data_IF_215664824606
#
_entry.id   IF_215664824606
#
_cell.length_a   1.000
_cell.length_b   1.000
_cell.length_c   1.000
_cell.angle_alpha   90.00
_cell.angle_beta   90.00
_cell.angle_gamma   90.00
#
_symmetry.space_group_name_H-M   'P 1'
#
loop_
_entity.id
_entity.type
_entity.pdbx_description
1 polymer ?
#
# COMPACT_ATOMS: atom_id res chain seq x y z
N UNK A 1 3.41 7.28 4.25
CA UNK A 1 2.80 6.61 2.49
C UNK A 1 2.16 5.24 3.39
N UNK A 2 1.50 4.94 2.81
CA UNK A 2 0.84 3.61 2.91
C UNK A 2 1.50 2.80 1.84
N UNK A 3 1.88 1.75 2.13
CA UNK A 3 2.41 0.73 1.44
C UNK A 3 1.59 -0.89 1.61
N UNK A 4 1.27 -1.70 0.98
CA UNK A 4 0.72 -3.03 1.03
C UNK A 4 0.62 -3.33 2.25
N UNK A 5 1.17 -3.46 3.65
CA UNK A 5 1.17 -4.03 4.43
C UNK A 5 -0.48 -2.99 5.18
N UNK A 6 -0.20 -1.58 5.13
CA UNK A 6 -1.31 -0.61 5.23
C UNK A 6 -2.47 -0.83 5.11
N UNK A 7 -2.63 -1.02 3.50
CA UNK A 7 -3.72 -1.16 3.18
C UNK A 7 -4.57 -2.45 3.10
N UNK A 8 -3.72 -3.47 3.29
CA UNK A 8 -4.35 -5.04 3.77
C UNK A 8 -4.72 -4.62 4.84
N UNK A 9 -3.73 -4.16 5.80
CA UNK A 9 -4.61 -3.70 7.34
C UNK A 9 -5.89 -2.62 7.33
N UNK A 10 -5.90 -2.03 6.69
CA UNK A 10 -6.93 -1.33 6.10
C UNK A 10 -8.16 -1.93 5.56
N UNK A 11 -7.92 -2.78 4.47
CA UNK A 11 -8.81 -3.80 4.36
C UNK A 11 -9.23 -4.65 4.77
N UNK A 12 -8.55 -5.40 6.17
CA UNK A 12 -9.20 -6.45 6.96
C UNK A 12 -10.07 -5.61 8.22
N UNK A 13 -9.71 -4.62 8.26
CA UNK A 13 -10.60 -3.96 9.58
C UNK A 13 -11.66 -3.00 8.91
N UNK A 14 -11.46 -2.78 7.69
CA UNK A 14 -13.15 -2.26 7.25
C UNK A 14 -13.87 -3.54 6.41
N UNK A 15 -13.57 -4.73 6.55
CA UNK A 15 -14.66 -5.28 5.77
C UNK A 15 -15.64 -5.93 6.51
N UNK A 16 -15.46 -6.32 8.10
CA UNK A 16 -16.77 -6.54 8.80
C UNK A 16 -17.91 -5.60 9.08
N UNK A 17 -17.51 -4.32 8.69
CA UNK A 17 -18.15 -3.09 8.85
C UNK A 17 -19.17 -2.46 7.26
N UNK A 18 -18.61 -2.91 6.43
CA UNK A 18 -18.60 -2.37 4.60
C UNK A 18 -19.26 -3.74 4.33
N UNK A 19 -19.46 -4.78 4.26
CA UNK A 19 -19.09 -6.03 3.58
C UNK A 19 -20.56 -6.36 3.63
N UNK A 20 -21.72 -6.24 2.84
CA UNK A 20 -23.02 -6.72 2.77
C UNK A 20 -23.84 -5.74 3.01
N UNK A 21 -23.50 -4.29 3.40
CA UNK A 21 -24.10 -2.91 3.66
C UNK A 21 -23.81 -2.02 2.28
N UNK A 22 -25.46 -1.81 2.65
CA UNK A 22 -25.86 -0.80 1.24
C UNK A 22 -25.31 1.10 1.31
N UNK A 23 -24.56 1.32 0.35
CA UNK A 23 -24.02 2.60 0.37
C UNK A 23 -25.44 3.63 0.08
N UNK A 24 -25.96 3.98 1.18
CA UNK A 24 -27.01 5.48 1.17
C UNK A 24 -26.73 6.68 0.59
N UNK A 25 -25.19 7.19 1.00
CA UNK A 25 -25.15 8.54 0.44
C UNK A 25 -23.68 8.44 0.44
N UNK A 26 -23.14 9.22 -0.91
CA UNK A 26 -21.86 9.71 -1.23
C UNK A 26 -21.73 10.86 -1.12
N UNK A 27 -20.28 11.54 -0.55
CA UNK A 27 -20.15 12.67 -0.91
C UNK A 27 -18.77 12.81 -0.93
N UNK A 28 -18.65 13.51 -1.88
CA UNK A 28 -17.15 13.50 -2.55
C UNK A 28 -16.74 15.37 -2.93
N UNK A 29 -16.10 15.61 -2.04
CA UNK A 29 -15.38 17.39 -2.05
C UNK A 29 -14.77 17.70 -2.96
N UNK A 30 -13.53 16.62 -3.25
CA UNK A 30 -12.19 17.37 -3.89
C UNK A 30 -12.08 16.30 -5.18
N UNK A 31 -12.05 17.50 -6.11
CA UNK A 31 -12.36 17.36 -7.55
C UNK A 31 -11.07 16.60 -8.14
N UNK A 32 -10.01 16.68 -7.41
CA UNK A 32 -8.77 15.80 -7.55
C UNK A 32 -8.88 14.59 -7.45
N UNK A 33 -9.43 13.97 -6.84
CA UNK A 33 -9.86 12.65 -6.06
C UNK A 33 -10.59 11.92 -6.94
N UNK A 34 -11.40 12.72 -7.84
CA UNK A 34 -11.78 11.65 -8.61
C UNK A 34 -11.35 11.71 -10.11
N UNK A 35 -10.26 12.30 -10.55
CA UNK A 35 -9.72 12.92 -11.37
C UNK A 35 -9.38 11.59 -12.91
N UNK A 36 -10.09 10.41 -12.46
CA UNK A 36 -9.20 8.71 -13.11
C UNK A 36 -10.73 7.99 -13.63
N UNK A 37 -11.83 9.03 -12.85
CA UNK A 37 -12.89 8.11 -12.59
C UNK A 37 -14.69 9.07 -13.52
N UNK A 38 -14.10 10.78 -13.63
CA UNK A 38 -15.01 11.69 -13.76
C UNK A 38 -15.19 12.37 -12.45
N UNK A 39 -16.55 13.27 -12.65
CA UNK A 39 -16.82 14.19 -11.55
C UNK A 39 -17.15 13.27 -9.96
N UNK A 40 -16.60 14.63 -8.92
CA UNK A 40 -17.24 13.65 -7.90
C UNK A 40 -18.44 13.67 -7.47
N UNK A 41 -19.34 14.39 -8.34
CA UNK A 41 -20.62 14.03 -7.86
C UNK A 41 -21.14 12.71 -8.89
N UNK A 42 -20.34 12.70 -10.34
CA UNK A 42 -20.27 10.96 -10.88
C UNK A 42 -20.31 10.20 -10.32
N UNK A 43 -19.11 9.79 -9.64
CA UNK A 43 -18.68 8.82 -8.68
C UNK A 43 -19.85 8.53 -7.71
N UNK A 44 -19.61 9.71 -6.89
CA UNK A 44 -20.56 9.44 -5.52
C UNK A 44 -22.12 8.93 -6.07
N UNK A 45 -22.46 9.38 -7.01
CA UNK A 45 -24.23 9.03 -7.98
C UNK A 45 -24.28 7.61 -8.30
N UNK A 46 -22.72 6.96 -8.59
CA UNK A 46 -22.65 5.73 -9.38
C UNK A 46 -22.21 4.86 -8.21
N UNK A 47 -22.07 5.30 -6.83
CA UNK A 47 -21.81 4.58 -5.67
C UNK A 47 -22.81 4.17 -4.65
N UNK A 48 -23.71 5.35 -4.80
CA UNK A 48 -24.91 5.80 -3.92
C UNK A 48 -25.79 4.55 -4.56
N UNK A 49 -26.39 4.06 -3.21
CA UNK A 49 -27.80 2.73 -3.67
C UNK A 49 -26.89 1.20 -4.37
N UNK A 50 -25.95 1.71 -4.04
CA UNK A 50 -25.22 0.22 -4.48
C UNK A 50 -24.55 -1.07 -3.01
N UNK A 51 -24.29 -2.11 -3.17
CA UNK A 51 -24.32 -3.00 -1.64
C UNK A 51 -22.86 -3.10 -1.98
N UNK A 52 -21.35 -3.26 -0.93
CA UNK A 52 -20.54 -4.04 -0.78
C UNK A 52 -20.31 -5.31 -0.55
N UNK A 53 -20.22 -5.87 -1.96
CA UNK A 53 -20.33 -7.57 -2.28
C UNK A 53 -18.96 -7.67 -1.78
N UNK A 54 -17.73 -7.17 -1.63
CA UNK A 54 -16.59 -8.03 -1.27
C UNK A 54 -15.84 -6.75 -0.98
N UNK A 55 -14.53 -6.76 0.04
CA UNK A 55 -13.64 -6.32 0.46
C UNK A 55 -11.92 -6.40 0.00
N UNK A 56 -11.49 -5.97 -1.56
CA UNK A 56 -10.16 -6.58 -2.08
C UNK A 56 -9.45 -5.71 -1.52
N UNK A 57 -8.18 -6.19 -2.09
CA UNK A 57 -6.54 -5.23 -2.20
C UNK A 57 -5.90 -5.67 -3.62
N UNK A 58 -5.49 -4.53 -4.29
CA UNK A 58 -4.63 -4.83 -5.34
C UNK A 58 -3.39 -3.75 -5.41
N UNK A 59 -2.33 -4.64 -4.83
CA UNK A 59 -1.41 -3.41 -4.82
C UNK A 59 -1.32 -2.72 -3.51
N UNK A 60 -1.39 -1.23 -3.60
CA UNK A 60 -1.56 -0.56 -2.71
C UNK A 60 -3.05 0.53 -2.97
N UNK A 61 -3.78 -0.79 -3.74
CA UNK A 61 -5.65 0.20 -3.39
C UNK A 61 -6.16 -0.68 -2.76
N UNK A 62 -7.33 -0.10 -2.03
CA UNK A 62 -8.21 -0.54 -1.75
C UNK A 62 -9.99 -1.28 -2.22
N UNK A 63 -9.78 -1.98 -2.98
CA UNK A 63 -10.95 -2.10 -4.15
C UNK A 63 -12.46 -3.02 -3.26
N UNK A 64 -13.21 -1.86 -3.00
CA UNK A 64 -14.92 -2.09 -2.86
C UNK A 64 -15.51 -2.97 -4.03
N UNK A 65 -15.93 -4.03 -3.78
CA UNK A 65 -16.79 -4.60 -5.07
C UNK A 65 -18.33 -4.13 -4.64
N UNK A 66 -18.76 -3.52 -5.74
CA UNK A 66 -20.26 -3.19 -5.92
C UNK A 66 -20.75 -3.71 -6.81
N UNK A 67 -20.88 -5.12 -6.85
CA UNK A 67 -20.97 -6.12 -8.40
C UNK A 67 -20.87 -5.66 -9.77
N UNK A 68 -20.69 -6.10 -10.32
CA UNK A 68 -20.24 -5.77 -11.64
C UNK A 68 -18.64 -4.96 -11.92
N UNK A 69 -18.97 -3.19 -10.93
CA UNK A 69 -18.07 -2.30 -11.14
C UNK A 69 -17.39 -2.28 -9.50
N UNK A 70 -16.44 -1.86 -9.65
CA UNK A 70 -15.56 -1.73 -8.23
C UNK A 70 -15.46 -0.25 -8.04
N UNK A 71 -15.51 0.32 -6.68
CA UNK A 71 -14.50 1.61 -6.42
C UNK A 71 -13.36 1.18 -5.83
N UNK A 72 -12.33 1.68 -6.54
CA UNK A 72 -11.12 1.59 -6.16
C UNK A 72 -10.38 2.79 -5.44
N UNK A 73 -9.92 2.95 -4.28
CA UNK A 73 -9.60 3.63 -3.58
C UNK A 73 -7.89 3.86 -3.10
N UNK A 74 -7.31 4.72 -3.77
CA UNK A 74 -5.69 4.74 -3.76
C UNK A 74 -5.53 5.95 -2.32
N UNK A 75 -4.79 5.52 -1.29
CA UNK A 75 -4.33 6.48 -0.24
C UNK A 75 -3.15 7.51 -0.56
N UNK A 76 -2.61 7.51 -1.79
CA UNK A 76 -1.74 8.45 -2.13
C UNK A 76 -0.61 8.41 -1.25
N UNK A 77 -0.24 9.39 -0.50
CA UNK A 77 1.07 9.45 0.45
C UNK A 77 0.47 9.90 2.48
N UNK A 78 -0.70 10.78 2.37
CA UNK A 78 -1.16 11.03 3.57
C UNK A 78 -2.94 10.68 3.81
N UNK A 79 -3.74 9.98 2.83
CA UNK A 79 -4.75 9.54 2.84
C UNK A 79 -5.10 8.52 4.14
N UNK A 80 -6.00 8.71 4.71
CA UNK A 80 -6.61 7.55 5.44
C UNK A 80 -8.08 7.32 5.51
N UNK A 81 -8.40 6.35 5.35
CA UNK A 81 -9.73 5.53 6.01
C UNK A 81 -10.47 5.61 7.50
N UNK A 82 -10.99 5.93 7.60
CA UNK A 82 -11.59 6.22 9.12
C UNK A 82 -12.91 5.61 8.95
N UNK A 83 -13.14 4.68 10.27
CA UNK A 83 -14.91 4.41 10.11
C UNK A 83 -15.24 4.94 11.69
N UNK A 84 -16.58 5.36 11.39
CA UNK A 84 -17.39 6.12 12.66
C UNK A 84 -18.26 4.96 12.50
N UNK A 85 -18.77 4.55 13.70
CA UNK A 85 -20.08 3.47 14.28
C UNK A 85 -21.18 4.20 14.09
N UNK A 86 -21.39 5.76 14.17
CA UNK A 86 -22.61 6.32 14.00
C UNK A 86 -22.31 7.44 13.36
N UNK A 87 -23.33 8.02 12.66
CA UNK A 87 -23.35 9.55 11.99
C UNK A 87 -22.81 10.65 12.97
N UNK A 88 -23.78 10.68 13.98
CA UNK A 88 -23.68 11.13 15.20
C UNK A 88 -21.93 11.69 15.67
N UNK A 89 -21.17 10.57 15.39
CA UNK A 89 -19.73 10.63 16.05
C UNK A 89 -18.54 11.33 15.16
N UNK A 90 -19.80 11.33 13.99
CA UNK A 90 -18.67 11.76 12.28
C UNK A 90 -18.16 13.53 13.02
N UNK A 91 -16.89 13.24 12.42
CA UNK A 91 -16.64 14.80 12.50
C UNK A 91 -15.84 15.39 11.43
N UNK A 92 -16.16 15.23 10.45
CA UNK A 92 -15.42 16.11 8.99
C UNK A 92 -14.44 17.28 9.73
N UNK A 93 -13.13 17.48 8.98
CA UNK A 93 -12.43 18.68 8.75
C UNK A 93 -11.82 18.93 7.68
N UNK A 94 -11.09 19.96 7.54
CA UNK A 94 -10.77 20.30 6.15
C UNK A 94 -10.15 19.83 5.62
N UNK A 95 -9.73 18.46 5.64
CA UNK A 95 -8.80 17.45 5.17
C UNK A 95 -9.52 16.16 5.23
N UNK A 96 -10.46 16.34 5.53
CA UNK A 96 -11.67 15.53 4.93
C UNK A 96 -12.45 15.46 3.73
N UNK A 97 -12.03 14.40 2.71
CA UNK A 97 -12.67 14.75 1.02
C UNK A 97 -13.80 14.14 0.58
N UNK A 98 -13.75 13.11 1.20
CA UNK A 98 -15.30 11.87 0.77
C UNK A 98 -15.75 11.48 2.57
N UNK A 99 -16.84 11.15 2.48
CA UNK A 99 -17.47 10.38 2.62
C UNK A 99 -18.66 9.34 2.49
N UNK A 100 -18.59 8.21 2.79
CA UNK A 100 -19.98 7.44 2.24
C UNK A 100 -20.71 6.78 3.38
N UNK A 101 -22.27 6.95 3.92
CA UNK A 101 -22.74 6.40 4.62
C UNK A 101 -23.71 5.22 4.39
N UNK A 102 -23.59 4.36 5.32
CA UNK A 102 -24.19 3.01 5.02
C UNK A 102 -25.21 2.86 5.86
N UNK A 103 -26.14 1.88 5.13
CA UNK A 103 -27.50 1.09 5.73
C UNK A 103 -26.96 0.89 7.09
N UNK A 104 -27.63 0.43 8.43
CA UNK A 104 -27.37 0.23 9.36
C UNK A 104 -26.76 0.92 10.20
N UNK A 105 -26.33 1.97 9.67
CA UNK A 105 -25.56 3.48 10.54
C UNK A 105 -24.29 3.37 10.17
N UNK A 106 -23.20 3.89 10.39
CA UNK A 106 -22.06 3.60 10.03
C UNK A 106 -21.05 5.09 8.82
N UNK A 107 -20.44 5.71 9.09
CA UNK A 107 -20.09 6.41 8.33
C UNK A 107 -18.52 5.99 7.94
N UNK A 108 -17.91 5.49 6.64
CA UNK A 108 -16.18 5.38 5.83
C UNK A 108 -15.97 7.34 5.79
N UNK A 109 -14.77 8.06 6.20
CA UNK A 109 -14.65 9.00 5.70
C UNK A 109 -12.88 8.74 4.94
N UNK A 110 -12.52 9.62 4.06
CA UNK A 110 -11.70 9.86 3.11
C UNK A 110 -11.22 10.80 3.72
N UNK A 111 -10.05 11.01 4.65
CA UNK A 111 -9.47 11.80 4.74
C UNK A 111 -7.91 12.18 4.33
N UNK A 112 -7.15 12.93 4.02
CA UNK A 112 -5.78 13.39 3.20
C UNK A 112 -5.22 14.81 2.88
N UNK A 113 -5.06 14.87 3.71
CA UNK A 113 -3.69 16.45 3.99
C UNK A 113 -3.18 16.83 2.81
N UNK A 114 -2.07 16.19 2.09
CA UNK A 114 -1.66 15.97 0.75
C UNK A 114 -2.42 16.10 -0.45
N UNK A 115 -3.93 15.93 -0.91
CA UNK A 115 -4.41 15.23 -1.85
C UNK A 115 -4.07 15.00 -2.62
N UNK A 116 -2.93 13.71 -2.49
CA UNK A 116 -2.41 12.79 -3.39
C UNK A 116 -3.06 11.72 -3.17
N UNK A 117 -4.47 11.24 -3.54
CA UNK A 117 -5.32 10.19 -3.28
C UNK A 117 -6.20 9.92 -4.58
N UNK A 118 -6.63 9.21 -4.78
CA UNK A 118 -7.54 8.80 -5.75
C UNK A 118 -8.49 8.11 -5.25
N UNK A 119 -9.42 7.88 -6.10
CA UNK A 119 -11.04 7.49 -5.79
C UNK A 119 -11.90 7.26 -6.88
N UNK A 120 -11.85 6.33 -7.67
CA UNK A 120 -12.45 6.26 -9.46
C UNK A 120 -13.16 4.54 -9.30
N UNK A 121 -14.28 4.58 -10.04
CA UNK A 121 -14.51 3.67 -10.80
C UNK A 121 -13.90 2.41 -11.62
N UNK A 122 -14.04 1.58 -11.63
CA UNK A 122 -13.41 0.48 -12.69
C UNK A 122 -14.83 -0.43 -13.16
N UNK A 123 -14.88 -0.93 -14.34
CA UNK A 123 -15.25 -2.45 -14.20
C UNK A 123 -14.70 -3.80 -13.69
N UNK A 124 -15.24 -4.69 -13.01
CA UNK A 124 -14.60 -5.50 -11.96
C UNK A 124 -13.92 -6.26 -13.00
N UNK A 125 -14.32 -6.53 -14.38
CA UNK A 125 -14.04 -7.70 -15.42
C UNK A 125 -12.43 -7.37 -15.96
N UNK A 126 -12.21 -5.66 -16.17
CA UNK A 126 -11.23 -4.97 -16.82
C UNK A 126 -9.96 -4.51 -15.39
N UNK A 127 -10.28 -4.75 -14.36
CA UNK A 127 -9.42 -4.04 -12.89
C UNK A 127 -7.89 -4.42 -13.34
N UNK A 128 -7.60 -5.78 -13.90
CA UNK A 128 -6.52 -5.96 -14.02
C UNK A 128 -5.51 -5.18 -14.57
N UNK A 129 -6.44 -5.44 -15.96
CA UNK A 129 -5.84 -4.86 -17.23
C UNK A 129 -5.46 -3.18 -16.92
N UNK A 130 -6.76 -2.73 -16.30
CA UNK A 130 -6.87 -1.40 -16.05
C UNK A 130 -5.51 -0.64 -15.17
N UNK A 131 -5.97 -1.53 -13.99
CA UNK A 131 -5.18 -0.92 -13.01
C UNK A 131 -3.00 -1.08 -13.08
N UNK A 132 -2.94 -2.01 -14.30
CA UNK A 132 -1.32 -2.64 -14.88
C UNK A 132 -0.69 -2.74 -13.64
N UNK A 133 -0.92 -3.23 -12.68
CA UNK A 133 -0.02 -3.63 -11.60
C UNK A 133 0.61 -4.94 -11.74
N UNK A 134 1.89 -5.63 -11.00
CA UNK A 134 2.44 -6.37 -11.45
C UNK A 134 2.10 -7.15 -10.63
N UNK A 135 3.14 -8.05 -10.20
CA UNK A 135 2.97 -9.49 -9.45
C UNK A 135 2.61 -9.54 -7.72
N UNK A 136 1.70 -9.82 -7.20
CA UNK A 136 1.32 -9.83 -5.78
C UNK A 136 2.53 -9.80 -5.26
N UNK A 137 2.93 -10.08 -3.65
CA UNK A 137 4.50 -10.27 -3.72
C UNK A 137 4.01 -11.82 -2.33
N UNK A 138 2.76 -11.46 -1.95
CA UNK A 138 1.81 -12.44 -0.85
C UNK A 138 1.01 -13.67 -1.66
N UNK A 139 0.78 -13.75 -3.07
CA UNK A 139 0.51 -14.72 -3.82
C UNK A 139 0.81 -15.78 -4.37
N UNK A 140 0.31 -16.90 -4.34
CA UNK A 140 0.67 -18.07 -5.17
C UNK A 140 1.74 -17.95 -6.82
N UNK A 141 1.49 -16.77 -7.43
CA UNK A 141 1.82 -16.53 -8.69
C UNK A 141 3.37 -15.43 -8.33
N UNK A 142 4.22 -14.99 -7.15
CA UNK A 142 4.97 -14.58 -7.12
C UNK A 142 5.97 -15.71 -6.55
N UNK A 143 6.48 -16.59 -7.94
CA UNK A 143 7.62 -17.59 -7.65
C UNK A 143 8.82 -17.21 -7.33
N UNK A 144 9.58 -17.84 -7.33
CA UNK A 144 11.05 -17.52 -7.40
C UNK A 144 11.63 -17.51 -9.48
N UNK A 145 10.95 -18.19 -9.84
CA UNK A 145 11.21 -18.52 -11.24
C UNK A 145 10.65 -16.73 -12.20
N UNK A 146 9.64 -16.42 -11.82
CA UNK A 146 8.78 -15.68 -12.21
C UNK A 146 9.32 -14.48 -11.79
N UNK A 147 9.76 -14.12 -10.52
CA UNK A 147 10.95 -13.00 -9.71
C UNK A 147 12.19 -12.91 -10.69
N UNK A 148 13.01 -14.50 -11.00
CA UNK A 148 14.02 -14.55 -11.82
C UNK A 148 13.91 -13.81 -13.23
N UNK A 149 13.08 -14.13 -13.85
CA UNK A 149 12.24 -14.01 -15.44
C UNK A 149 12.74 -12.17 -15.04
N UNK A 150 11.88 -11.77 -14.47
CA UNK A 150 11.31 -9.95 -14.67
C UNK A 150 12.68 -9.39 -14.31
N UNK A 151 13.71 -9.42 -13.20
CA UNK A 151 14.87 -9.28 -12.94
C UNK A 151 15.45 -9.60 -13.59
N UNK A 152 16.34 -10.53 -14.36
CA UNK A 152 16.63 -10.78 -15.74
C UNK A 152 16.94 -9.28 -17.00
N UNK A 153 15.60 -9.12 -17.13
CA UNK A 153 15.58 -8.47 -17.91
C UNK A 153 15.77 -6.82 -17.73
N UNK A 154 16.11 -6.63 -16.28
CA UNK A 154 15.94 -5.20 -16.30
C UNK A 154 17.13 -5.02 -15.76
N UNK A 155 17.56 -4.01 -16.28
CA UNK A 155 19.16 -3.08 -15.90
C UNK A 155 19.37 -2.18 -14.57
N UNK A 156 17.73 -1.80 -13.87
CA UNK A 156 17.28 -0.53 -12.91
C UNK A 156 18.41 -1.56 -11.89
N UNK A 157 18.51 -0.27 -11.35
CA UNK A 157 18.96 -0.91 -9.86
C UNK A 157 17.72 -1.39 -8.84
N UNK A 158 18.44 -2.88 -8.08
CA UNK A 158 17.16 -3.46 -7.46
C UNK A 158 15.88 -3.43 -6.65
N UNK A 159 16.95 -1.97 -5.80
CA UNK A 159 15.92 -1.05 -5.02
C UNK A 159 14.80 -0.26 -6.30
N UNK A 160 15.31 0.57 -6.85
CA UNK A 160 14.29 0.98 -7.97
C UNK A 160 13.43 -0.35 -8.95
N UNK A 161 13.64 -1.71 -8.84
CA UNK A 161 13.22 -2.48 -9.48
C UNK A 161 11.93 -3.02 -8.48
N UNK A 162 12.39 -3.48 -7.43
CA UNK A 162 11.25 -3.86 -5.90
C UNK A 162 10.32 -2.08 -6.20
N UNK A 163 10.22 -0.96 -6.46
CA UNK A 163 9.60 -0.14 -5.91
C UNK A 163 8.79 0.09 -7.50
N UNK A 164 8.90 -0.52 -8.43
CA UNK A 164 8.11 -0.12 -9.59
C UNK A 164 7.01 -0.99 -9.51
N UNK A 165 5.99 -0.64 -9.45
CA UNK A 165 4.50 -0.69 -9.40
C UNK A 165 3.86 -2.10 -10.43
N UNK A 166 4.34 -1.48 -11.91
CA UNK A 166 4.22 -2.56 -12.97
C UNK A 166 5.14 -3.91 -12.92
N UNK A 167 6.10 -4.01 -11.85
CA UNK A 167 6.60 -5.50 -11.34
C UNK A 167 6.09 -6.07 -10.24
N UNK A 168 6.34 -5.10 -9.22
CA UNK A 168 6.12 -5.81 -8.20
C UNK A 168 5.29 -5.00 -7.31
N UNK A 169 3.65 -5.77 -6.80
CA UNK A 169 2.77 -4.41 -6.62
C UNK A 169 2.98 -4.18 -5.07
N UNK A 170 2.67 -2.96 -4.49
CA UNK A 170 2.91 -2.97 -3.35
C UNK A 170 3.71 -2.25 -2.36
N UNK A 171 5.00 -3.28 -3.32
CA UNK A 171 6.20 -2.53 -2.28
C UNK A 171 6.50 -1.29 -2.26
N UNK A 172 6.65 -0.30 -1.38
CA UNK A 172 7.44 0.89 -1.01
C UNK A 172 8.31 1.27 -0.76
N UNK A 173 9.04 2.31 -0.09
CA UNK A 173 10.52 2.70 0.28
C UNK A 173 10.44 1.68 1.65
N UNK A 174 9.82 1.90 2.57
CA UNK A 174 10.07 1.36 4.01
C UNK A 174 10.26 -0.49 3.23
N UNK A 175 9.41 -1.26 2.89
CA UNK A 175 9.68 -2.47 3.00
C UNK A 175 10.62 -2.97 1.49
N UNK A 176 11.10 -1.91 0.78
CA UNK A 176 12.04 -2.83 -0.14
C UNK A 176 13.34 -2.38 0.50
N UNK A 177 13.44 -1.02 1.45
CA UNK A 177 15.09 -1.22 2.32
C UNK A 177 14.86 -2.31 3.56
N UNK A 178 13.83 -2.88 3.82
CA UNK A 178 13.69 -3.73 4.85
C UNK A 178 14.22 -4.99 4.48
N UNK A 179 13.30 -5.46 3.11
CA UNK A 179 13.45 -6.81 2.73
C UNK A 179 14.90 -7.43 1.66
N UNK A 180 15.62 -5.56 1.38
CA UNK A 180 16.91 -5.80 0.39
C UNK A 180 18.07 -6.35 1.80
N UNK A 181 17.92 -5.38 2.51
CA UNK A 181 18.69 -5.56 4.00
C UNK A 181 18.35 -7.41 4.14
N UNK A 182 17.40 -8.17 5.15
CA UNK A 182 16.63 -9.06 5.51
C UNK A 182 17.44 -10.02 4.33
N UNK A 183 17.84 -9.67 2.78
CA UNK A 183 17.76 -10.68 1.81
C UNK A 183 20.04 -10.65 1.44
N UNK A 184 20.20 -9.72 2.56
CA UNK A 184 21.42 -9.58 2.45
C UNK A 184 21.79 -8.41 0.98
N UNK A 185 20.84 -7.92 0.06
CA UNK A 185 21.56 -7.67 -1.48
C UNK A 185 21.94 -6.19 -1.12
N UNK A 186 22.88 -5.59 -1.49
CA UNK A 186 23.24 -4.04 -1.82
C UNK A 186 22.05 -3.51 -2.75
N UNK A 187 21.25 -2.48 -2.65
CA UNK A 187 20.22 -1.70 -3.21
C UNK A 187 20.63 -0.99 -4.03
N UNK A 188 22.35 -1.13 -4.39
CA UNK A 188 22.64 0.14 -5.42
C UNK A 188 22.87 -1.16 -6.88
N UNK A 189 22.83 -2.27 -6.61
CA UNK A 189 23.01 -3.41 -7.91
C UNK A 189 22.00 -3.55 -8.58
N UNK A 190 22.49 -3.71 -9.76
CA UNK A 190 21.32 -4.19 -11.19
C UNK A 190 20.72 -5.56 -10.68
N UNK A 191 19.36 -5.36 -11.06
CA UNK A 191 18.43 -6.25 -10.87
C UNK A 191 18.87 -7.75 -11.61
N UNK A 192 19.16 -7.51 -12.90
CA UNK A 192 19.73 -8.31 -13.77
C UNK A 192 21.21 -9.28 -13.25
N UNK A 193 21.86 -8.51 -12.21
CA UNK A 193 23.35 -9.03 -11.89
C UNK A 193 23.24 -9.81 -10.93
N UNK A 194 21.90 -10.12 -10.08
CA UNK A 194 21.42 -10.94 -9.05
C UNK A 194 21.76 -12.55 -9.46
N UNK A 195 22.13 -12.96 -8.37
CA UNK A 195 22.01 -14.57 -8.96
C UNK A 195 21.06 -15.71 -8.30
N UNK A 196 20.77 -16.58 -8.82
CA UNK A 196 19.44 -17.32 -8.25
C UNK A 196 18.92 -17.55 -7.14
N UNK A 197 20.08 -17.80 -6.38
CA UNK A 197 20.26 -17.81 -4.74
C UNK A 197 19.39 -16.49 -3.81
N UNK A 198 20.15 -15.50 -4.55
CA UNK A 198 20.03 -14.38 -3.73
C UNK A 198 18.22 -13.85 -4.29
N UNK A 199 18.26 -14.18 -5.22
CA UNK A 199 16.46 -13.72 -6.44
C UNK A 199 15.57 -14.98 -4.83
N UNK A 200 16.24 -15.63 -4.41
CA UNK A 200 15.47 -16.50 -3.70
C UNK A 200 15.03 -16.47 -1.95
N UNK A 201 16.58 -15.83 -1.78
CA UNK A 201 16.56 -14.82 -1.05
C UNK A 201 15.95 -14.21 -0.50
N UNK A 202 15.60 -13.04 -1.65
CA UNK A 202 15.13 -11.85 -1.82
C UNK A 202 13.34 -12.24 -1.94
N UNK A 203 12.97 -13.06 -2.59
CA UNK A 203 11.63 -13.58 -2.39
C UNK A 203 11.11 -13.91 -1.09
N UNK A 204 12.02 -14.48 -0.21
CA UNK A 204 11.95 -14.92 0.82
C UNK A 204 11.40 -13.35 1.73
N UNK A 205 12.53 -12.74 1.72
CA UNK A 205 12.18 -11.74 2.74
C UNK A 205 11.65 -10.65 2.20
N UNK A 206 10.95 -10.49 0.91
CA UNK A 206 10.05 -9.81 1.12
C UNK A 206 8.73 -10.16 1.26
N UNK A 207 8.40 -11.49 1.37
CA UNK A 207 7.43 -12.03 2.28
C UNK A 207 7.28 -11.86 3.35
N UNK A 208 8.30 -12.32 4.04
CA UNK A 208 8.63 -12.38 5.67
C UNK A 208 8.37 -10.38 6.51
N UNK A 209 8.58 -9.19 5.50
CA UNK A 209 8.92 -8.36 5.71
C UNK A 209 7.46 -8.10 5.84
N UNK A 210 6.68 -7.92 4.90
CA UNK A 210 5.42 -7.75 4.47
C UNK A 210 4.88 -8.70 5.47
N UNK A 211 4.58 -9.42 5.39
CA UNK A 211 3.63 -10.34 6.62
C UNK A 211 4.23 -9.84 7.97
N UNK A 212 5.18 -9.88 8.41
CA UNK A 212 5.69 -9.35 10.21
C UNK A 212 5.04 -7.75 9.82
N UNK A 213 5.00 -6.84 8.91
CA UNK A 213 4.15 -5.76 8.97
C UNK A 213 2.57 -5.48 8.89
N UNK A 214 2.59 -7.01 8.57
CA UNK A 214 0.88 -7.42 8.60
C UNK A 214 0.29 -7.33 9.52
N UNK A 215 1.16 -8.36 10.48
CA UNK A 215 0.77 -8.63 11.80
C UNK A 215 1.00 -7.32 12.87
N UNK A 216 1.84 -6.64 12.57
CA UNK A 216 2.37 -5.07 13.32
C UNK A 216 1.36 -4.14 12.99
N UNK A 217 0.08 -4.31 12.28
CA UNK A 217 -0.46 -3.24 11.85
C UNK A 217 0.06 -2.43 10.77
N UNK A 218 1.13 -2.73 9.96
CA UNK A 218 1.95 -1.45 9.45
C UNK A 218 2.92 -0.50 10.08
N UNK A 219 3.27 0.17 9.15
CA UNK A 219 4.40 1.15 9.87
C UNK A 219 3.68 2.60 9.67
N UNK A 220 3.54 3.00 11.08
CA UNK A 220 3.10 4.83 11.30
C UNK A 220 4.30 5.31 11.43
N UNK A 221 5.14 6.36 10.27
CA UNK A 221 6.15 7.10 10.34
C UNK A 221 5.39 8.68 10.24
N UNK A 222 4.63 8.88 10.25
CA UNK A 222 3.86 10.51 10.63
C UNK A 222 2.30 10.12 10.44
N UNK A 223 1.83 9.84 9.45
CA UNK A 223 0.17 10.03 8.88
C UNK A 223 -0.53 8.86 9.35
N UNK A 224 0.30 7.64 8.75
CA UNK A 224 -0.87 6.57 8.84
C UNK A 224 -1.48 6.24 9.94
N UNK A 225 -2.44 6.00 10.18
CA UNK A 225 -3.91 5.40 10.80
C UNK A 225 -4.74 4.50 10.17
N UNK A 226 -4.97 3.28 11.10
CA UNK A 226 -5.64 2.29 10.39
C UNK A 226 -7.23 2.64 10.95
N UNK A 227 -8.37 2.26 10.32
CA UNK A 227 -9.58 2.82 10.55
C UNK A 227 -10.31 2.92 11.52
N UNK A 228 -9.72 2.65 12.97
CA UNK A 228 -10.01 2.76 14.19
C UNK A 228 -9.67 4.25 14.67
N UNK A 229 -8.42 5.01 13.78
CA UNK A 229 -7.70 5.59 14.15
C UNK A 229 -6.51 5.18 14.89
N UNK A 230 -6.27 3.99 14.91
CA UNK A 230 -4.91 3.34 15.41
C UNK A 230 -3.34 3.64 15.09
N UNK A 231 -2.66 3.63 15.22
CA UNK A 231 -1.05 3.51 14.92
C UNK A 231 -0.61 2.46 14.49
N UNK A 232 0.14 2.04 13.85
CA UNK A 232 0.68 0.49 13.45
C UNK A 232 1.87 0.59 14.18
N UNK A 233 2.21 -0.51 14.78
CA UNK A 233 3.27 -1.14 15.56
C UNK A 233 4.96 -1.72 14.87
N UNK A 234 5.16 -1.44 13.09
CA UNK A 234 6.16 -2.09 12.95
C UNK A 234 7.04 -1.25 12.86
N UNK A 235 7.01 0.73 12.90
CA UNK A 235 8.13 1.17 12.56
C UNK A 235 9.37 0.46 13.71
N UNK A 236 9.25 0.31 15.40
CA UNK A 236 10.40 0.06 15.97
C UNK A 236 10.98 -1.38 15.35
N UNK A 237 10.45 -2.03 14.40
CA UNK A 237 11.29 -3.34 13.72
C UNK A 237 12.38 -3.06 12.94
N UNK A 238 12.04 -1.79 12.54
CA UNK A 238 12.67 -1.59 11.17
C UNK A 238 14.55 -1.81 11.45
N UNK A 239 14.81 -2.46 10.64
CA UNK A 239 16.03 -2.26 10.90
C UNK A 239 17.29 -2.00 10.07
N UNK A 240 16.99 -1.11 9.14
CA UNK A 240 17.81 0.10 8.13
C UNK A 240 16.69 1.05 8.06
N UNK A 241 15.59 1.12 7.87
CA UNK A 241 14.32 2.05 7.47
C UNK A 241 14.57 3.11 8.35
N UNK A 242 15.04 3.92 8.18
CA UNK A 242 15.10 5.67 9.19
C UNK A 242 16.29 5.31 10.15
N UNK A 243 17.24 4.25 10.16
CA UNK A 243 17.97 4.00 10.88
C UNK A 243 19.74 4.29 10.78
N UNK A 244 19.78 5.86 9.51
CA UNK A 244 20.71 6.13 9.42
C UNK A 244 21.65 6.36 10.79
N UNK A 245 22.92 6.41 10.60
CA UNK A 245 23.87 6.58 11.50
C UNK A 245 23.82 6.03 12.80
N UNK A 246 22.91 4.50 13.16
CA UNK A 246 23.05 3.74 14.27
C UNK A 246 23.48 2.45 13.83
N UNK A 247 24.03 2.04 14.90
CA UNK A 247 24.64 0.45 14.75
C UNK A 247 23.78 -0.36 13.89
N UNK A 248 23.96 -1.41 12.48
CA UNK A 248 23.25 -2.14 12.40
C UNK A 248 22.98 -3.31 13.78
N UNK A 249 21.93 -3.71 13.04
CA UNK A 249 20.91 -4.98 14.46
C UNK A 249 22.21 -6.65 14.45
N UNK A 250 22.83 -6.38 13.11
CA UNK A 250 23.34 -8.04 12.86
C UNK A 250 24.87 -7.48 13.11
N UNK A 251 25.83 -6.74 12.84
CA UNK A 251 27.15 -6.10 13.01
C UNK A 251 27.40 -5.13 13.15
N UNK A 252 27.04 -4.16 13.77
CA UNK A 252 27.26 -3.21 14.78
C UNK A 252 28.23 -2.13 13.61
N UNK A 253 28.17 -2.35 12.30
CA UNK A 253 28.67 -1.05 11.47
C UNK A 253 27.33 -0.09 11.10
N UNK A 254 27.72 1.03 11.21
CA UNK A 254 26.49 2.44 10.93
C UNK A 254 25.78 2.13 9.92
N UNK A 255 24.42 2.47 9.90
CA UNK A 255 23.66 2.18 8.85
C UNK A 255 23.77 3.47 7.83
N UNK A 256 23.91 2.74 6.61
CA UNK A 256 24.02 3.98 5.70
C UNK A 256 23.32 4.81 5.17
N UNK A 257 22.81 6.15 4.41
CA UNK A 257 21.99 6.86 4.05
C UNK A 257 22.70 7.17 2.35
N UNK A 258 21.73 6.60 1.33
CA UNK A 258 22.28 7.52 0.00
C UNK A 258 21.10 7.74 -0.55
N UNK A 259 20.99 8.60 -1.84
CA UNK A 259 19.60 8.65 -2.50
C UNK A 259 19.92 7.56 -3.85
N UNK A 260 18.65 6.58 -4.19
CA UNK A 260 18.57 6.28 -5.27
C UNK A 260 16.64 6.26 -6.04
N UNK A 261 17.38 6.88 -6.94
CA UNK A 261 15.96 7.42 -7.78
C UNK A 261 15.15 8.42 -6.94
N UNK A 262 15.87 9.24 -6.70
CA UNK A 262 14.70 10.46 -5.77
C UNK A 262 14.33 10.19 -4.06
N UNK A 263 15.01 8.51 -3.91
CA UNK A 263 14.53 8.12 -2.94
C UNK A 263 15.45 7.88 -1.78
N UNK A 264 15.55 8.32 -0.65
CA UNK A 264 16.52 7.70 0.43
C UNK A 264 16.35 5.95 0.72
N UNK A 265 17.62 6.02 0.70
CA UNK A 265 17.72 4.73 0.73
C UNK A 265 18.70 4.14 1.80
N UNK A 266 18.12 3.18 2.74
CA UNK A 266 19.14 2.45 4.08
C UNK A 266 19.88 1.68 3.64
N UNK A 267 20.61 1.18 3.67
CA UNK A 267 21.27 0.02 4.43
C UNK A 267 22.80 -0.28 5.01
N UNK A 268 23.15 -1.55 5.07
CA UNK A 268 24.29 -1.63 6.03
C UNK A 268 25.44 -2.14 4.89
N UNK A 269 26.69 -1.14 5.09
CA UNK A 269 27.26 -1.63 3.79
C UNK A 269 28.28 -3.08 3.88
N UNK A 270 27.97 -3.58 5.32
CA UNK A 270 28.79 -4.71 5.53
C UNK A 270 27.97 -5.83 5.39
N UNK A 271 26.54 -5.85 5.74
CA UNK A 271 25.87 -7.02 5.44
C UNK A 271 25.17 -7.58 4.16
N UNK A 272 25.37 -6.04 3.10
CA UNK A 272 24.53 -6.14 1.89
C UNK A 272 25.24 -6.09 0.71
N UNK A 273 25.79 -6.67 -0.11
CA UNK A 273 27.07 -7.13 -0.92
C UNK A 273 25.92 -7.37 -2.43
#
# INVERSE_FOLDING_TARGET
>A
MPELPEVEVIRRALAPWVVGRRIEEAQIALPRLTRRGGTPQGVAAAVTGRTVAALGRRGKCVLFDLGGESLIVRLGMTGQLLWWETGAQFRPDSHTHAHLRFSEGGVLSYRDVRKFGEMFLLPTATLESALQIGMEPLDSVFTVEALARVCRDSSVRIKSFLLDQRKIAGIGNIYADEALFRAGVRPTRRASSLRFEEIRALRRAVRTVLRSAIRHRGSTISDYRDPCGQPGNFAPLHRVYHRHGTPCVACGTPIQRIVLGQRGTHFCSTCQR
#
